data_IF_975945810591
#
_entry.id   IF_975945810591
#
_cell.length_a   1.000
_cell.length_b   1.000
_cell.length_c   1.000
_cell.angle_alpha   90.00
_cell.angle_beta   90.00
_cell.angle_gamma   90.00
#
_symmetry.space_group_name_H-M   'P 1'
#
loop_
_entity.id
_entity.type
_entity.pdbx_description
1 polymer ?
#
# COMPACT_ATOMS: atom_id res chain seq x y z
N UNK A 1 -44.28 27.58 10.60
CA UNK A 1 -43.91 26.79 11.35
C UNK A 1 -42.46 25.99 11.08
N UNK A 2 -41.44 27.12 11.81
CA UNK A 2 -40.03 27.07 11.61
C UNK A 2 -39.47 25.40 11.92
N UNK A 3 -39.24 24.36 11.59
CA UNK A 3 -38.48 23.52 11.40
C UNK A 3 -36.73 23.51 11.44
N UNK A 4 -35.96 23.85 12.61
CA UNK A 4 -34.93 23.31 13.27
C UNK A 4 -34.56 22.07 12.95
N UNK A 5 -33.86 21.63 11.97
CA UNK A 5 -33.13 20.84 12.02
C UNK A 5 -31.10 20.62 12.12
N UNK A 6 -31.10 20.48 13.52
CA UNK A 6 -29.73 20.63 14.11
C UNK A 6 -28.82 19.30 13.55
N UNK A 7 -27.98 19.11 12.60
CA UNK A 7 -27.09 18.23 11.66
C UNK A 7 -26.29 17.94 12.88
N UNK A 8 -25.69 17.33 13.66
CA UNK A 8 -24.56 17.68 14.16
C UNK A 8 -23.56 16.15 13.47
N UNK A 9 -23.02 16.79 12.74
CA UNK A 9 -21.76 15.77 11.93
C UNK A 9 -20.24 15.72 13.19
N UNK A 10 -20.50 14.32 13.26
CA UNK A 10 -19.41 14.22 13.95
C UNK A 10 -18.22 14.40 13.14
N UNK A 11 -17.06 15.10 14.31
CA UNK A 11 -15.46 15.28 13.89
C UNK A 11 -14.60 14.18 14.12
N UNK A 12 -14.18 13.28 13.39
CA UNK A 12 -13.03 12.71 13.35
C UNK A 12 -12.63 12.24 12.09
N UNK A 13 -10.93 12.22 11.86
CA UNK A 13 -10.43 12.06 10.56
C UNK A 13 -10.28 10.64 10.39
N UNK A 14 -11.88 9.56 10.20
CA UNK A 14 -11.36 8.44 9.89
C UNK A 14 -10.36 7.70 8.22
N UNK A 15 -9.89 7.32 8.64
CA UNK A 15 -8.85 6.45 7.49
C UNK A 15 -10.16 5.68 6.49
N UNK A 16 -9.17 6.44 5.31
CA UNK A 16 -10.25 6.25 4.14
C UNK A 16 -10.90 4.44 3.93
N UNK A 17 -12.24 4.46 4.16
CA UNK A 17 -12.76 3.25 4.15
C UNK A 17 -12.67 2.95 2.96
N UNK A 18 -12.33 1.57 2.65
CA UNK A 18 -11.83 1.28 1.54
C UNK A 18 -12.84 0.75 0.35
N UNK A 19 -14.61 1.22 1.68
CA UNK A 19 -15.55 1.07 0.56
C UNK A 19 -15.61 1.91 -0.50
N UNK A 20 -14.98 1.56 -1.73
CA UNK A 20 -15.62 2.05 -2.91
C UNK A 20 -14.16 2.62 -3.84
N UNK A 21 -13.19 1.44 -3.48
CA UNK A 21 -11.93 1.08 -4.33
C UNK A 21 -12.19 -0.13 -5.17
N UNK A 22 -12.70 -0.02 -6.19
CA UNK A 22 -12.94 -1.02 -7.25
C UNK A 22 -11.22 -1.45 -7.98
N UNK A 23 -10.37 -0.22 -8.58
CA UNK A 23 -9.54 -0.42 -9.32
C UNK A 23 -8.23 0.03 -8.36
N UNK A 24 -7.26 -0.79 -8.05
CA UNK A 24 -5.90 -0.70 -7.21
C UNK A 24 -4.87 -1.55 -7.88
N UNK A 25 -3.88 -0.81 -7.86
CA UNK A 25 -2.13 -1.64 -8.11
C UNK A 25 -1.79 -1.15 -6.85
N UNK A 26 -1.10 -2.12 -6.51
CA UNK A 26 -0.57 -0.90 -4.86
C UNK A 26 0.77 -2.35 -4.34
N UNK A 27 1.42 -1.76 -4.28
CA UNK A 27 3.19 -2.66 -3.61
C UNK A 27 2.85 -2.52 -1.80
N UNK A 28 3.11 -3.78 -1.41
CA UNK A 28 2.96 -3.55 -0.12
C UNK A 28 4.36 -4.28 0.25
N UNK A 29 4.97 -3.49 1.42
CA UNK A 29 6.15 -3.34 1.99
C UNK A 29 6.29 -3.31 3.08
N UNK A 30 7.61 -3.39 3.94
CA UNK A 30 7.67 -3.23 5.16
C UNK A 30 9.31 -3.01 5.95
N UNK A 31 9.67 -2.74 6.58
CA UNK A 31 10.88 -2.92 7.18
C UNK A 31 11.81 -3.86 7.51
N UNK A 32 10.99 -5.14 7.54
CA UNK A 32 11.66 -6.42 7.75
C UNK A 32 12.40 -6.80 6.50
N UNK A 33 11.97 -6.05 5.08
CA UNK A 33 12.98 -6.31 3.60
C UNK A 33 14.03 -5.35 4.69
N UNK A 34 15.56 -5.90 4.16
CA UNK A 34 16.70 -5.29 4.20
C UNK A 34 16.84 -4.08 3.37
N UNK A 35 17.27 -2.86 3.66
CA UNK A 35 17.55 -1.78 3.15
C UNK A 35 17.95 -1.54 1.26
N UNK A 36 19.04 -2.69 1.73
CA UNK A 36 19.64 -3.46 0.09
C UNK A 36 18.75 -3.51 -0.80
N UNK A 37 17.66 -4.14 -0.34
CA UNK A 37 16.53 -5.04 -1.40
C UNK A 37 15.54 -4.21 -1.36
N UNK A 38 14.87 -3.40 -0.39
CA UNK A 38 14.29 -2.54 -0.05
C UNK A 38 13.71 -1.09 -1.06
N UNK A 39 15.02 -1.09 -0.98
CA UNK A 39 15.39 0.66 -2.00
C UNK A 39 15.10 0.49 -3.58
N UNK A 40 15.68 -1.04 -4.43
CA UNK A 40 15.60 -0.77 -5.37
C UNK A 40 13.82 -1.24 -5.85
N UNK A 41 13.20 -1.99 -4.91
CA UNK A 41 11.64 -2.41 -4.86
C UNK A 41 10.65 -0.51 -4.62
N UNK A 42 11.27 -0.08 -4.07
CA UNK A 42 10.22 1.21 -4.03
C UNK A 42 10.65 2.31 -5.05
N UNK A 43 11.72 2.23 -5.84
CA UNK A 43 12.61 3.05 -6.75
C UNK A 43 11.67 2.33 -8.29
N UNK A 44 11.47 1.10 -8.28
CA UNK A 44 10.30 0.23 -9.14
C UNK A 44 8.92 0.88 -9.14
N UNK A 45 8.40 0.98 -7.85
CA UNK A 45 7.22 1.76 -7.59
C UNK A 45 7.03 2.74 -8.07
N UNK A 46 7.88 3.41 -7.54
CA UNK A 46 7.94 5.17 -8.12
C UNK A 46 8.04 5.43 -9.58
N UNK A 47 9.16 4.76 -9.78
CA UNK A 47 8.82 4.77 -11.69
C UNK A 47 7.94 4.50 -12.23
N UNK A 48 6.96 3.41 -11.80
CA UNK A 48 5.98 3.05 -12.58
C UNK A 48 4.18 3.92 -11.81
N UNK A 49 4.84 4.46 -10.75
CA UNK A 49 3.82 5.58 -10.34
C UNK A 49 2.25 4.62 -9.58
N UNK A 50 3.02 3.31 -9.04
CA UNK A 50 2.47 2.52 -7.82
C UNK A 50 2.62 2.87 -6.58
N UNK A 51 1.78 3.28 -5.72
CA UNK A 51 1.58 3.39 -4.67
C UNK A 51 2.28 2.54 -3.42
N UNK A 52 3.00 2.90 -2.70
CA UNK A 52 3.53 1.65 -1.55
C UNK A 52 3.33 1.57 0.04
N UNK A 53 2.28 0.75 -0.04
CA UNK A 53 1.81 1.04 1.53
C UNK A 53 2.92 0.41 2.16
N UNK A 54 3.17 0.89 3.36
CA UNK A 54 4.29 0.46 4.64
C UNK A 54 3.58 -0.56 5.68
N UNK A 55 4.25 -1.78 5.56
CA UNK A 55 3.20 -2.19 7.07
C UNK A 55 3.85 -1.84 8.36
N UNK A 56 3.21 -1.47 9.76
CA UNK A 56 4.03 -1.93 10.77
C UNK A 56 5.21 -0.79 11.20
N UNK A 57 4.95 -0.50 12.28
CA UNK A 57 5.74 -0.09 13.80
C UNK A 57 6.84 -0.55 13.69
N UNK A 58 8.24 0.28 13.61
CA UNK A 58 9.47 -0.28 13.88
C UNK A 58 9.32 -0.64 15.10
N UNK A 59 9.82 -1.59 16.17
CA UNK A 59 9.87 -1.74 17.58
C UNK A 59 8.28 -0.80 18.30
N UNK A 60 7.17 -1.44 18.06
CA UNK A 60 6.09 -0.71 18.29
C UNK A 60 5.62 0.77 17.99
N UNK A 61 6.63 1.54 17.69
CA UNK A 61 6.79 2.93 17.82
C UNK A 61 6.56 3.50 15.97
N UNK A 62 5.46 4.05 16.09
CA UNK A 62 5.04 5.34 15.33
C UNK A 62 6.53 6.65 14.49
N UNK A 63 7.03 6.59 15.81
CA UNK A 63 7.81 7.47 15.88
C UNK A 63 9.24 6.81 15.37
N UNK A 64 9.34 5.67 15.27
CA UNK A 64 10.74 4.77 14.70
C UNK A 64 10.47 4.54 13.79
N UNK A 65 9.19 3.99 12.76
CA UNK A 65 8.84 3.95 11.72
C UNK A 65 9.14 5.57 10.82
N UNK A 66 8.14 6.45 11.05
CA UNK A 66 8.02 8.00 10.32
C UNK A 66 9.80 8.06 10.40
N UNK A 67 10.89 8.46 11.25
CA UNK A 67 12.34 8.75 11.28
C UNK A 67 12.58 7.36 9.86
N UNK A 68 12.86 6.00 10.00
CA UNK A 68 12.92 5.53 9.26
C UNK A 68 13.05 5.65 8.19
N UNK A 69 11.60 5.82 7.81
CA UNK A 69 11.32 6.50 6.36
C UNK A 69 11.90 7.66 5.75
N UNK A 70 11.66 8.73 6.46
CA UNK A 70 12.30 10.04 6.50
C UNK A 70 13.52 9.62 5.91
N UNK A 71 14.25 8.79 6.48
CA UNK A 71 15.89 8.58 6.54
C UNK A 71 15.80 8.05 5.36
N UNK A 72 15.05 6.54 4.70
CA UNK A 72 15.25 6.40 3.34
C UNK A 72 14.73 7.09 2.02
N UNK A 73 13.99 8.37 2.26
CA UNK A 73 13.72 9.52 1.45
C UNK A 73 15.22 10.42 1.25
N UNK A 74 15.42 10.90 2.34
CA UNK A 74 16.57 11.58 2.56
C UNK A 74 17.86 11.06 1.77
N UNK A 75 17.87 10.13 1.93
CA UNK A 75 19.35 9.20 1.44
C UNK A 75 19.08 8.59 -0.18
N UNK A 76 17.93 7.87 -0.64
CA UNK A 76 17.86 7.51 -1.47
C UNK A 76 16.71 8.23 -2.50
N UNK A 77 15.90 9.57 -2.44
CA UNK A 77 15.05 10.22 -2.89
C UNK A 77 13.73 9.21 -3.36
N UNK A 78 13.58 8.57 -2.50
CA UNK A 78 12.46 8.18 -2.94
C UNK A 78 11.19 8.17 -2.55
N UNK A 79 9.70 8.06 -2.64
CA UNK A 79 8.99 8.61 -2.62
C UNK A 79 7.49 7.97 -2.62
N UNK A 80 6.69 8.31 -2.58
CA UNK A 80 4.80 7.58 -2.74
C UNK A 80 5.00 6.16 -1.81
N UNK A 81 5.57 6.45 -0.64
CA UNK A 81 5.09 5.48 1.00
C UNK A 81 3.94 6.06 1.56
N UNK A 82 2.89 5.10 1.96
CA UNK A 82 2.16 5.42 2.85
C UNK A 82 2.36 4.17 3.79
N UNK A 83 2.09 4.87 5.51
CA UNK A 83 1.77 3.68 6.04
C UNK A 83 0.15 3.70 6.66
N UNK A 84 0.17 2.31 6.03
CA UNK A 84 -1.86 2.32 6.03
C UNK A 84 -1.87 0.60 6.44
N UNK A 85 -1.83 0.59 7.75
CA UNK A 85 -2.00 -0.81 8.42
C UNK A 85 -3.10 -1.43 7.87
N UNK A 86 -4.31 -0.61 7.50
CA UNK A 86 -5.82 -1.58 7.57
C UNK A 86 -6.23 -1.98 6.12
N UNK A 87 -5.12 -1.39 5.40
CA UNK A 87 -4.95 -1.75 3.75
C UNK A 87 -4.54 -3.25 4.07
N UNK A 88 -2.87 -3.75 5.14
CA UNK A 88 -2.82 -4.90 4.89
C UNK A 88 -3.96 -5.88 5.14
N UNK A 89 -4.63 -5.64 5.97
CA UNK A 89 -5.66 -6.32 6.86
C UNK A 89 -6.80 -6.52 5.66
N UNK A 90 -6.97 -5.52 5.36
CA UNK A 90 -8.42 -6.21 4.02
C UNK A 90 -7.85 -6.78 3.23
N UNK A 91 -6.87 -6.66 2.62
CA UNK A 91 -6.25 -7.72 1.63
C UNK A 91 -5.75 -8.96 2.17
N UNK A 92 -5.31 -9.21 3.49
CA UNK A 92 -5.26 -10.51 4.15
C UNK A 92 -3.44 -10.94 3.87
N UNK A 93 -2.32 -9.08 3.88
CA UNK A 93 -1.23 -9.53 3.68
C UNK A 93 -0.41 -10.24 4.79
N UNK A 94 -0.05 -10.91 5.28
CA UNK A 94 0.97 -11.62 6.13
C UNK A 94 2.24 -11.62 6.01
N UNK A 95 2.58 -11.39 4.58
CA UNK A 95 4.01 -11.46 3.91
C UNK A 95 4.18 -10.44 3.25
N UNK A 96 5.48 -10.08 3.17
CA UNK A 96 6.47 -9.06 2.20
C UNK A 96 7.69 -9.35 1.30
N UNK A 97 8.03 -9.03 -0.06
CA UNK A 97 6.96 -7.87 -0.47
C UNK A 97 5.52 -8.85 -0.95
N UNK A 98 4.81 -7.68 -1.69
CA UNK A 98 3.65 -8.39 -2.07
C UNK A 98 2.66 -7.53 -3.19
N UNK A 99 2.67 -7.68 -3.69
CA UNK A 99 1.67 -6.82 -5.28
C UNK A 99 0.45 -7.02 -5.47
N UNK A 100 -0.25 -6.56 -5.09
CA UNK A 100 -1.37 -6.24 -5.03
C UNK A 100 -2.32 -6.08 -6.67
N UNK A 101 -3.09 -6.14 -7.28
CA UNK A 101 -3.86 -5.96 -8.52
C UNK A 101 -5.74 -5.96 -7.95
N UNK A 102 -6.34 -5.22 -7.75
CA UNK A 102 -7.73 -4.99 -7.60
C UNK A 102 -8.38 -4.49 -9.05
N UNK A 103 -9.71 -5.33 -9.41
CA UNK A 103 -10.38 -5.30 -10.58
C UNK A 103 -12.03 -5.65 -9.72
N UNK A 104 -12.53 -4.30 -9.78
CA UNK A 104 -13.88 -4.49 -9.18
C UNK A 104 -14.03 -5.33 -7.93
N UNK A 105 -14.42 -6.32 -7.86
CA UNK A 105 -14.55 -7.26 -6.41
C UNK A 105 -13.91 -8.49 -5.97
N UNK A 106 -12.79 -8.25 -7.54
CA UNK A 106 -11.71 -9.24 -7.00
C UNK A 106 -10.63 -8.70 -6.97
N UNK A 107 -9.32 -9.46 -6.68
CA UNK A 107 -8.05 -8.53 -6.65
C UNK A 107 -6.94 -10.25 -6.93
N UNK A 108 -5.85 -10.15 -7.35
CA UNK A 108 -4.50 -10.55 -7.42
C UNK A 108 -3.66 -10.25 -6.11
N UNK A 109 -2.98 -11.45 -5.58
CA UNK A 109 -1.47 -11.28 -4.88
C UNK A 109 -0.41 -11.74 -5.36
N UNK A 110 0.21 -11.52 -5.89
CA UNK A 110 1.92 -11.91 -5.97
C UNK A 110 2.90 -11.57 -4.85
N UNK A 111 3.16 -12.63 -4.44
CA UNK A 111 4.36 -12.67 -3.04
C UNK A 111 5.93 -13.00 -3.87
N UNK A 112 6.96 -12.28 -3.06
CA UNK A 112 8.02 -12.86 -3.21
C UNK A 112 8.67 -11.59 -3.86
N UNK A 113 10.39 -12.18 -4.18
CA UNK A 113 11.00 -11.08 -4.77
C UNK A 113 11.31 -11.18 -5.75
N UNK A 114 10.15 -10.88 -6.33
CA UNK A 114 10.19 -11.19 -8.19
C UNK A 114 10.88 -9.37 -8.35
N UNK A 115 10.80 -9.07 -9.80
CA UNK A 115 10.57 -7.71 -10.41
C UNK A 115 9.41 -7.22 -10.40
N UNK A 116 8.99 -5.96 -9.82
CA UNK A 116 7.81 -5.51 -10.15
C UNK A 116 7.04 -5.93 -11.53
N UNK A 117 7.80 -5.25 -12.73
CA UNK A 117 6.95 -5.53 -14.02
C UNK A 117 7.23 -7.25 -14.26
N UNK A 118 8.32 -7.93 -13.64
CA UNK A 118 7.58 -9.57 -13.37
C UNK A 118 6.22 -10.07 -12.53
N UNK A 119 5.82 -9.30 -11.83
CA UNK A 119 4.83 -9.27 -11.07
C UNK A 119 3.73 -8.80 -11.72
N UNK A 120 3.62 -7.93 -12.41
CA UNK A 120 2.80 -6.85 -13.32
C UNK A 120 2.43 -7.93 -14.44
N UNK A 121 3.49 -8.85 -14.88
CA UNK A 121 3.21 -9.58 -15.59
C UNK A 121 2.37 -11.12 -15.52
N UNK A 122 2.65 -11.25 -14.71
CA UNK A 122 2.39 -12.85 -13.63
C UNK A 122 0.77 -12.55 -13.78
N UNK A 123 0.28 -11.13 -13.40
CA UNK A 123 -1.07 -10.83 -12.96
C UNK A 123 -1.99 -10.85 -14.43
N UNK A 124 -1.22 -10.20 -15.40
CA UNK A 124 -1.67 -9.89 -16.58
C UNK A 124 -1.82 -11.34 -17.29
N UNK A 125 -0.92 -11.88 -17.01
CA UNK A 125 -1.40 -13.59 -17.85
C UNK A 125 -1.73 -14.24 -17.69
N UNK A 126 -1.90 -14.61 -16.09
CA UNK A 126 -2.67 -15.58 -15.64
C UNK A 126 -3.71 -15.61 -13.85
N UNK A 127 -3.55 -13.86 -13.92
CA UNK A 127 -3.92 -13.51 -12.83
C UNK A 127 -6.02 -13.48 -12.80
N UNK A 128 -7.03 -13.06 -12.29
CA UNK A 128 -8.03 -12.60 -12.80
C UNK A 128 -8.13 -11.22 -13.11
N UNK A 129 -7.40 -10.64 -12.86
CA UNK A 129 -7.69 -9.28 -13.50
C UNK A 129 -6.49 -8.91 -13.95
N UNK A 130 -6.02 -9.78 -15.18
CA UNK A 130 -5.07 -9.80 -16.51
C UNK A 130 -6.14 -9.41 -17.77
N UNK A 131 -7.04 -9.08 -17.77
CA UNK A 131 -8.23 -9.02 -19.10
C UNK A 131 -8.65 -7.37 -18.56
N UNK A 132 -8.30 -6.71 -17.34
CA UNK A 132 -9.09 -5.74 -17.19
C UNK A 132 -8.17 -3.78 -17.32
#
# INVERSE_FOLDING_TARGET
MLILLASATSKAEEGMSLEGVTQETAYFLSSSIPEKTLVPLLKSAQMKQIPVYFNGLIDNSMEKTARYLLNLIKKYQVSGIQIDPLRFDYYGITQVPALVKRCGKTFDIVYGSVALEEGLTQISRHGVCGDE
#
